data_IF_469442991564
#
_entry.id   IF_469442991564
#
_cell.length_a   1.000
_cell.length_b   1.000
_cell.length_c   1.000
_cell.angle_alpha   90.00
_cell.angle_beta   90.00
_cell.angle_gamma   90.00
#
_symmetry.space_group_name_H-M   'P 1'
#
loop_
_entity.id
_entity.type
_entity.pdbx_description
1 polymer ?
#
# COMPACT_ATOMS: atom_id res chain seq x y z
N UNK A 1 -17.55 24.52 0.33
CA UNK A 1 -18.59 23.28 0.76
C UNK A 1 -17.95 21.99 1.64
N UNK A 2 -18.94 21.66 2.22
CA UNK A 2 -18.86 20.30 3.30
C UNK A 2 -18.16 19.31 2.55
N UNK A 3 -17.46 18.66 3.07
CA UNK A 3 -17.41 17.36 2.07
C UNK A 3 -17.96 16.18 3.05
N UNK A 4 -19.41 15.79 2.07
CA UNK A 4 -20.41 14.71 2.10
C UNK A 4 -19.62 13.15 2.56
N UNK A 5 -19.73 12.92 3.81
CA UNK A 5 -19.59 11.28 4.17
C UNK A 5 -20.48 10.28 3.97
N UNK A 6 -20.33 9.35 3.78
CA UNK A 6 -21.21 8.25 3.83
C UNK A 6 -20.59 7.05 5.10
N UNK A 7 -21.19 6.38 5.86
CA UNK A 7 -20.84 5.83 6.92
C UNK A 7 -21.04 4.41 6.69
N UNK A 8 -19.93 3.51 6.47
CA UNK A 8 -21.10 1.88 5.99
C UNK A 8 -20.06 0.96 7.29
N UNK A 9 -20.69 0.59 8.34
CA UNK A 9 -20.00 0.12 9.36
C UNK A 9 -21.17 -0.89 9.89
N UNK A 10 -21.17 -2.07 10.21
CA UNK A 10 -21.88 -2.88 10.96
C UNK A 10 -22.39 -2.72 12.49
N UNK A 11 -21.42 -2.10 13.24
CA UNK A 11 -21.69 -1.89 14.42
C UNK A 11 -22.44 -0.50 14.48
N UNK A 12 -23.43 -0.05 15.16
CA UNK A 12 -24.10 0.94 15.60
C UNK A 12 -23.33 1.74 16.34
N UNK A 13 -21.99 1.59 17.34
CA UNK A 13 -21.26 2.31 17.77
C UNK A 13 -20.15 3.01 17.24
N UNK A 14 -19.63 1.90 16.39
CA UNK A 14 -18.73 2.55 15.47
C UNK A 14 -19.67 3.82 14.61
N UNK A 15 -20.60 3.77 13.86
CA UNK A 15 -21.12 4.54 13.12
C UNK A 15 -21.88 5.66 13.92
N UNK A 16 -21.90 5.54 15.39
CA UNK A 16 -22.45 7.13 16.12
C UNK A 16 -21.19 7.80 16.51
N UNK A 17 -19.98 6.76 16.84
CA UNK A 17 -18.52 7.30 16.99
C UNK A 17 -18.17 8.24 15.53
N UNK A 18 -18.38 7.61 14.76
CA UNK A 18 -17.79 8.54 13.55
C UNK A 18 -18.72 9.44 13.56
N UNK A 19 -20.13 9.15 13.13
CA UNK A 19 -20.69 10.62 13.57
C UNK A 19 -20.42 12.11 14.02
N UNK A 20 -20.09 11.71 15.63
CA UNK A 20 -20.08 12.05 16.33
C UNK A 20 -18.35 13.26 15.97
N UNK A 21 -17.87 12.38 15.34
CA UNK A 21 -16.25 12.86 15.16
C UNK A 21 -16.25 13.50 13.94
N UNK A 22 -16.78 13.20 13.00
CA UNK A 22 -16.81 13.86 11.40
C UNK A 22 -17.77 15.07 11.78
N UNK A 23 -19.04 15.40 12.18
CA UNK A 23 -19.78 16.44 12.80
C UNK A 23 -19.23 17.36 13.57
N UNK A 24 -18.08 17.06 13.76
CA UNK A 24 -17.85 18.27 14.90
C UNK A 24 -16.69 19.06 14.27
N UNK A 25 -16.44 18.59 12.86
CA UNK A 25 -15.87 19.72 11.73
C UNK A 25 -16.60 20.11 10.83
N UNK A 26 -17.09 21.22 10.73
CA UNK A 26 -17.61 22.42 10.51
C UNK A 26 -17.81 21.81 8.63
N UNK A 27 -16.09 21.76 8.10
CA UNK A 27 -16.04 21.33 6.61
C UNK A 27 -16.33 19.60 6.14
N UNK A 28 -17.06 18.78 7.19
CA UNK A 28 -17.16 17.60 6.85
C UNK A 28 -18.69 17.32 7.40
N UNK A 29 -19.47 16.39 6.46
CA UNK A 29 -20.88 16.19 6.78
C UNK A 29 -21.57 14.83 6.78
N UNK A 30 -21.31 14.28 7.56
CA UNK A 30 -22.19 13.01 7.17
C UNK A 30 -23.72 12.93 6.74
N UNK A 31 -23.93 12.75 5.97
CA UNK A 31 -25.01 12.37 4.35
C UNK A 31 -25.94 11.49 4.89
N UNK A 32 -25.30 10.02 5.59
CA UNK A 32 -26.47 8.54 5.50
C UNK A 32 -25.14 8.08 6.32
N UNK A 33 -25.96 6.82 6.56
CA UNK A 33 -25.04 5.57 7.31
C UNK A 33 -25.57 4.60 6.72
N UNK A 34 -24.89 3.35 6.65
CA UNK A 34 -25.19 1.97 5.84
C UNK A 34 -25.07 1.02 7.13
N UNK A 35 -25.70 -0.04 7.65
CA UNK A 35 -25.05 -1.40 8.28
C UNK A 35 -24.44 -2.59 7.71
N UNK A 36 -24.80 -2.33 6.57
CA UNK A 36 -24.22 -3.15 5.40
C UNK A 36 -23.63 -3.22 4.54
N UNK A 37 -22.69 -4.27 3.69
CA UNK A 37 -22.49 -3.20 2.38
C UNK A 37 -22.99 -3.13 1.19
N UNK A 38 -24.64 -3.67 1.42
CA UNK A 38 -25.46 -4.11 0.23
C UNK A 38 -26.18 -2.86 0.50
N UNK A 39 -26.90 -2.18 1.63
CA UNK A 39 -27.37 -0.75 1.60
C UNK A 39 -25.87 0.26 1.63
N UNK A 40 -24.84 0.43 1.87
CA UNK A 40 -23.91 0.80 1.34
C UNK A 40 -24.04 1.26 -0.45
N UNK A 41 -23.77 0.76 -0.68
CA UNK A 41 -23.76 0.29 -2.18
C UNK A 41 -25.05 1.26 -2.57
N UNK A 42 -26.31 0.94 -2.28
CA UNK A 42 -27.47 1.71 -2.49
C UNK A 42 -27.43 3.04 -2.32
N UNK A 43 -26.80 3.15 -1.02
CA UNK A 43 -26.77 4.69 -0.23
C UNK A 43 -25.67 5.79 -1.58
N UNK A 44 -25.09 4.22 -1.74
CA UNK A 44 -23.72 5.14 -2.31
C UNK A 44 -24.08 5.88 -4.12
N UNK A 45 -25.15 5.22 -4.28
CA UNK A 45 -25.41 5.75 -6.06
C UNK A 45 -26.64 6.56 -5.83
N UNK A 46 -27.66 6.65 -4.54
CA UNK A 46 -28.75 7.56 -4.65
C UNK A 46 -28.02 9.20 -4.01
N UNK A 47 -27.26 8.78 -2.90
CA UNK A 47 -26.85 10.40 -2.22
C UNK A 47 -25.42 10.65 -2.70
N UNK A 48 -25.37 9.92 -3.61
CA UNK A 48 -24.07 10.22 -4.25
C UNK A 48 -22.82 11.21 -3.53
N UNK A 49 -22.28 10.38 -2.21
CA UNK A 49 -21.30 11.04 -1.37
C UNK A 49 -19.96 11.98 -1.83
N UNK A 50 -18.67 12.12 -1.51
CA UNK A 50 -17.49 12.44 -2.28
C UNK A 50 -16.82 11.77 -1.26
N UNK A 51 -17.05 10.90 -0.22
CA UNK A 51 -16.24 9.79 0.31
C UNK A 51 -17.13 9.28 1.42
N UNK A 52 -16.82 7.51 0.89
CA UNK A 52 -17.52 6.66 1.84
C UNK A 52 -16.40 6.24 2.64
N UNK A 53 -16.59 6.35 4.05
CA UNK A 53 -15.97 5.07 4.93
C UNK A 53 -16.72 3.34 5.15
N UNK A 54 -16.12 2.82 4.69
CA UNK A 54 -16.31 1.24 4.49
C UNK A 54 -15.32 0.33 5.56
N UNK A 55 -16.42 -0.25 6.49
CA UNK A 55 -15.27 -1.73 7.12
C UNK A 55 -15.52 -2.70 6.34
N UNK A 56 -14.34 -3.54 7.04
CA UNK A 56 -14.02 -4.70 5.71
C UNK A 56 -15.14 -5.64 6.10
N UNK A 57 -15.51 -5.79 7.65
CA UNK A 57 -16.51 -7.32 7.52
C UNK A 57 -17.79 -6.77 8.22
N UNK A 58 -18.54 -7.05 7.15
CA UNK A 58 -19.96 -6.65 8.08
C UNK A 58 -20.71 -8.21 7.42
N UNK A 59 -21.79 -8.02 7.97
CA UNK A 59 -23.31 -8.73 7.46
C UNK A 59 -23.76 -9.27 6.02
N UNK A 60 -24.35 -9.85 5.09
CA UNK A 60 -24.88 -9.76 3.99
C UNK A 60 -24.11 -9.67 2.85
N UNK A 61 -23.31 -8.43 2.49
CA UNK A 61 -22.11 -7.99 1.54
C UNK A 61 -20.78 -7.32 2.36
N UNK A 62 -19.84 -8.17 2.13
CA UNK A 62 -17.97 -7.66 2.89
C UNK A 62 -18.08 -6.40 2.22
N UNK A 63 -17.36 -5.63 3.37
CA UNK A 63 -16.44 -4.39 2.39
C UNK A 63 -15.55 -4.75 1.16
N UNK A 64 -15.27 -5.43 0.90
CA UNK A 64 -14.51 -5.39 -0.63
C UNK A 64 -15.39 -5.75 -1.48
N UNK A 65 -16.12 -6.35 -1.73
CA UNK A 65 -17.20 -6.54 -2.65
C UNK A 65 -18.30 -5.53 -2.95
N UNK A 66 -18.50 -4.36 -2.02
CA UNK A 66 -19.16 -3.58 -1.81
C UNK A 66 -18.31 -2.49 -2.52
N UNK A 67 -16.48 -2.38 -2.00
CA UNK A 67 -15.62 -1.74 -3.00
C UNK A 67 -15.95 -1.75 -4.78
N UNK A 68 -15.91 -3.15 -4.89
CA UNK A 68 -16.07 -3.62 -5.95
C UNK A 68 -17.27 -2.96 -7.10
N UNK A 69 -18.26 -3.23 -6.12
CA UNK A 69 -19.76 -2.55 -6.70
C UNK A 69 -19.49 -1.37 -7.05
N UNK A 70 -19.53 -0.42 -5.78
CA UNK A 70 -19.35 0.40 -5.51
C UNK A 70 -18.22 1.24 -7.13
N UNK A 71 -16.93 1.08 -7.13
CA UNK A 71 -16.09 1.38 -8.25
C UNK A 71 -16.62 0.78 -9.85
N UNK A 72 -17.61 -0.23 -9.83
CA UNK A 72 -18.20 -0.40 -10.78
C UNK A 72 -19.37 0.62 -11.55
N UNK A 73 -20.40 0.62 -10.56
CA UNK A 73 -21.65 1.20 -10.74
C UNK A 73 -21.64 2.74 -10.54
N UNK A 74 -20.67 3.56 -9.74
CA UNK A 74 -20.79 4.81 -8.71
C UNK A 74 -19.49 4.95 -8.11
N UNK A 75 -18.49 5.34 -9.19
CA UNK A 75 -17.00 5.10 -8.74
C UNK A 75 -16.65 6.53 -7.90
N UNK A 76 -16.81 6.28 -6.66
CA UNK A 76 -16.22 7.19 -5.63
C UNK A 76 -15.31 6.68 -4.91
N UNK A 77 -14.85 7.83 -4.03
CA UNK A 77 -13.39 7.53 -3.06
C UNK A 77 -13.62 6.40 -1.70
N UNK A 78 -13.23 5.68 -1.34
CA UNK A 78 -13.46 4.88 -0.48
C UNK A 78 -12.66 4.66 0.73
N UNK A 79 -12.13 5.05 1.98
CA UNK A 79 -11.46 5.11 3.08
C UNK A 79 -12.12 3.91 3.65
N UNK A 80 -11.13 3.01 3.52
CA UNK A 80 -11.40 1.17 4.55
C UNK A 80 -11.35 1.80 6.11
N UNK A 81 -11.78 0.80 6.92
CA UNK A 81 -11.86 0.71 7.77
C UNK A 81 -11.81 -0.77 8.87
N UNK A 82 -10.60 -0.72 9.11
CA UNK A 82 -10.35 -2.34 9.04
C UNK A 82 -9.59 -2.52 10.77
N UNK A 83 -9.76 -3.87 11.17
CA UNK A 83 -9.36 -3.90 12.57
C UNK A 83 -7.55 -4.10 12.58
N UNK A 84 -6.87 -4.35 13.27
CA UNK A 84 -5.25 -3.94 13.22
C UNK A 84 -4.49 -5.61 13.47
N UNK A 85 -5.46 -6.19 13.01
CA UNK A 85 -4.89 -7.86 12.93
C UNK A 85 -4.29 -8.06 11.60
N UNK A 86 -3.66 -9.15 11.58
CA UNK A 86 -3.24 -9.80 10.63
C UNK A 86 -4.19 -9.94 8.85
N UNK A 87 -5.09 -10.50 9.25
CA UNK A 87 -6.28 -11.36 8.78
C UNK A 87 -6.92 -9.98 8.50
N UNK A 88 -7.11 -8.71 8.56
CA UNK A 88 -7.50 -7.33 8.52
C UNK A 88 -6.72 -6.55 7.95
N UNK A 89 -5.30 -6.94 7.95
CA UNK A 89 -4.21 -6.28 7.00
C UNK A 89 -4.44 -6.83 5.77
N UNK A 90 -4.62 -8.39 5.50
CA UNK A 90 -4.64 -8.71 4.25
C UNK A 90 -6.00 -8.38 3.56
N UNK A 91 -7.20 -8.43 4.23
CA UNK A 91 -8.50 -7.96 3.54
C UNK A 91 -8.48 -7.00 3.25
N UNK A 92 -7.64 -5.83 4.00
CA UNK A 92 -7.46 -4.11 3.74
C UNK A 92 -6.53 -4.05 2.12
N UNK A 93 -5.70 -5.27 1.85
CA UNK A 93 -4.74 -4.53 0.57
C UNK A 93 -5.77 -5.62 -0.31
N UNK A 94 -6.57 -6.64 -0.12
CA UNK A 94 -7.62 -7.08 -0.84
C UNK A 94 -8.48 -5.32 -1.58
N UNK A 95 -9.07 -4.62 -0.55
CA UNK A 95 -9.82 -3.48 -0.91
C UNK A 95 -9.25 -2.90 -1.56
N UNK A 96 -7.86 -2.31 -1.43
CA UNK A 96 -6.85 -1.26 -2.07
C UNK A 96 -7.11 -1.58 -3.47
N UNK A 97 -6.75 -3.49 -3.55
CA UNK A 97 -6.91 -3.49 -4.51
C UNK A 97 -7.93 -3.68 -6.03
N UNK A 98 -9.07 -3.58 -5.22
CA UNK A 98 -10.89 -3.77 -5.39
C UNK A 98 -10.69 -2.18 -5.76
N UNK A 99 -9.99 -1.03 -5.58
CA UNK A 99 -10.40 0.08 -6.29
C UNK A 99 -11.12 1.54 -5.06
N UNK A 100 -10.32 1.07 -3.70
CA UNK A 100 -10.36 1.53 -2.55
C UNK A 100 -8.88 2.49 -2.08
N UNK A 101 -8.74 3.44 -1.81
CA UNK A 101 -8.32 4.74 -1.97
C UNK A 101 -7.14 4.37 -1.18
N UNK A 102 -7.41 4.38 0.58
CA UNK A 102 -6.35 4.65 1.62
C UNK A 102 -7.05 3.37 2.71
N UNK A 103 -6.49 3.16 3.88
CA UNK A 103 -6.98 2.74 4.72
C UNK A 103 -6.59 3.36 6.47
N UNK A 104 -7.37 3.50 7.14
CA UNK A 104 -7.46 3.58 9.04
C UNK A 104 -7.62 2.15 9.65
N UNK A 105 -6.73 2.37 10.64
CA UNK A 105 -6.83 1.20 11.39
C UNK A 105 -8.32 1.50 12.68
N UNK A 106 -8.94 0.82 12.63
CA UNK A 106 -10.05 0.82 14.06
C UNK A 106 -9.50 0.86 15.39
N UNK A 107 -8.30 1.88 15.78
CA UNK A 107 -7.96 1.36 16.98
C UNK A 107 -8.71 1.75 18.20
N UNK A 108 -9.51 0.85 18.57
CA UNK A 108 -10.47 1.41 19.74
C UNK A 108 -10.38 2.08 21.00
N UNK A 109 -9.09 2.00 21.27
CA UNK A 109 -8.60 2.88 22.60
C UNK A 109 -8.52 4.57 22.24
N UNK A 110 -8.12 4.66 20.82
CA UNK A 110 -8.06 5.82 20.72
C UNK A 110 -9.20 6.68 20.58
N UNK A 111 -10.15 6.07 20.01
CA UNK A 111 -11.32 6.05 18.83
C UNK A 111 -12.31 6.84 20.53
N UNK A 112 -11.89 5.32 21.28
CA UNK A 112 -13.12 5.74 22.45
C UNK A 112 -12.81 6.95 23.53
N UNK A 113 -10.63 7.10 23.46
CA UNK A 113 -10.87 8.06 24.96
C UNK A 113 -10.61 9.36 24.01
N UNK A 114 -10.73 9.55 23.49
CA UNK A 114 -10.77 11.31 22.24
C UNK A 114 -9.33 12.02 22.52
N UNK A 115 -8.70 10.92 22.12
CA UNK A 115 -7.20 11.75 21.38
C UNK A 115 -7.11 12.46 20.56
N UNK A 116 -7.41 13.66 20.85
CA UNK A 116 -7.42 14.90 19.73
C UNK A 116 -6.71 14.31 18.57
N UNK A 117 -5.28 13.88 18.61
CA UNK A 117 -4.58 13.51 17.38
C UNK A 117 -4.83 12.57 16.32
N UNK A 118 -5.55 11.73 16.77
CA UNK A 118 -6.07 10.50 16.14
C UNK A 118 -7.14 11.00 15.48
N UNK A 119 -8.24 11.81 15.79
CA UNK A 119 -9.36 12.30 15.49
C UNK A 119 -8.98 13.62 14.02
N UNK A 120 -8.27 14.49 14.84
CA UNK A 120 -7.98 14.95 13.56
C UNK A 120 -6.94 13.94 12.54
N UNK A 121 -6.23 13.29 12.61
CA UNK A 121 -5.34 12.16 11.43
C UNK A 121 -6.48 11.68 11.13
N UNK A 122 -7.86 11.29 11.51
CA UNK A 122 -8.82 10.63 10.84
C UNK A 122 -9.89 11.81 9.62
N UNK A 123 -10.00 13.11 10.26
CA UNK A 123 -10.32 13.72 9.18
C UNK A 123 -9.76 14.20 8.26
N UNK A 124 -8.25 14.37 8.54
CA UNK A 124 -7.41 14.55 7.67
C UNK A 124 -7.38 13.78 6.48
N UNK A 125 -7.62 12.58 6.83
CA UNK A 125 -7.55 11.27 5.95
C UNK A 125 -8.92 11.37 4.92
N UNK A 126 -10.20 11.80 5.67
CA UNK A 126 -11.18 11.88 4.79
C UNK A 126 -11.40 12.64 3.99
N UNK A 127 -10.59 14.05 4.35
CA UNK A 127 -10.46 14.63 3.27
C UNK A 127 -9.70 14.87 2.53
N UNK A 128 -8.32 14.41 2.66
CA UNK A 128 -7.49 13.91 1.91
C UNK A 128 -8.01 13.10 0.16
N UNK A 129 -8.33 11.56 1.02
CA UNK A 129 -9.20 11.01 0.59
C UNK A 129 -10.59 11.49 -0.36
N UNK A 130 -11.49 12.26 -0.19
CA UNK A 130 -12.44 13.01 -0.59
C UNK A 130 -12.09 13.63 -2.06
N UNK A 131 -10.82 14.58 -1.56
CA UNK A 131 -10.09 14.95 -2.74
C UNK A 131 -9.39 14.22 -3.77
N UNK A 132 -9.43 13.21 -3.22
CA UNK A 132 -8.39 12.21 -4.75
C UNK A 132 -9.34 11.82 -5.68
N UNK A 133 -8.71 11.93 -6.71
CA UNK A 133 -9.56 11.79 -8.39
C UNK A 133 -9.81 10.17 -8.90
N UNK A 134 -10.66 10.07 -8.07
CA UNK A 134 -10.98 8.27 -8.11
C UNK A 134 -11.30 8.00 -9.30
N UNK A 135 -12.03 9.11 -10.17
CA UNK A 135 -12.67 8.94 -11.89
C UNK A 135 -11.64 8.79 -13.06
N UNK A 136 -9.95 9.83 -12.19
CA UNK A 136 -9.33 9.30 -13.23
C UNK A 136 -8.04 7.94 -13.08
N UNK A 137 -8.36 7.33 -12.15
CA UNK A 137 -7.44 6.57 -11.71
C UNK A 137 -7.46 5.21 -12.21
N UNK A 138 -8.38 5.26 -13.32
CA UNK A 138 -8.76 4.16 -14.65
C UNK A 138 -8.60 2.84 -13.99
N UNK A 139 -9.36 2.09 -13.91
CA UNK A 139 -9.83 0.96 -13.16
C UNK A 139 -10.21 0.56 -15.11
N UNK A 140 -9.31 0.58 -15.74
CA UNK A 140 -9.78 -0.55 -17.13
C UNK A 140 -9.77 -1.47 -17.07
N UNK A 141 -11.36 -2.41 -17.37
CA UNK A 141 -11.55 -3.54 -16.76
C UNK A 141 -10.81 -4.40 -17.36
N UNK A 142 -10.52 -5.31 -16.85
CA UNK A 142 -9.18 -6.01 -17.49
C UNK A 142 -10.33 -6.91 -18.73
N UNK A 143 -9.70 -6.80 -19.98
CA UNK A 143 -10.52 -7.28 -20.68
C UNK A 143 -10.71 -8.81 -20.68
N UNK A 144 -11.57 -9.14 -20.20
CA UNK A 144 -11.67 -10.95 -20.34
C UNK A 144 -11.08 -11.17 -21.56
N UNK A 145 -10.18 -12.37 -21.48
CA UNK A 145 -8.96 -12.26 -22.81
C UNK A 145 -10.25 -14.02 -23.10
N UNK A 146 -11.59 -13.25 -23.41
CA UNK A 146 -11.86 -14.12 -24.53
C UNK A 146 -10.80 -14.51 -25.96
N UNK A 147 -10.93 -16.17 -25.51
CA UNK A 147 -10.42 -17.23 -26.50
C UNK A 147 -10.45 -16.78 -27.83
N UNK A 148 -9.56 -16.30 -28.77
CA UNK A 148 -10.13 -15.74 -30.18
C UNK A 148 -9.80 -16.91 -30.98
N UNK A 149 -10.44 -17.24 -31.67
CA UNK A 149 -10.93 -18.49 -32.29
C UNK A 149 -9.65 -18.60 -33.30
N UNK A 150 -8.93 -20.16 -33.13
CA UNK A 150 -8.34 -20.84 -33.82
C UNK A 150 -8.42 -20.33 -35.28
N UNK A 151 -7.94 -19.82 -35.90
CA UNK A 151 -8.09 -20.00 -37.48
C UNK A 151 -7.53 -20.89 -37.77
N UNK A 152 -7.71 -22.29 -38.30
CA UNK A 152 -6.91 -23.08 -38.96
C UNK A 152 -6.77 -22.41 -40.59
N UNK A 153 -5.51 -22.95 -40.70
CA UNK A 153 -5.28 -22.08 -42.15
C UNK A 153 -5.17 -24.38 -42.73
N UNK A 154 -6.12 -24.14 -43.36
CA UNK A 154 -5.80 -25.25 -44.47
C UNK A 154 -5.81 -25.00 -46.07
N UNK A 155 -4.10 -25.67 -45.69
CA UNK A 155 -3.85 -25.43 -47.20
C UNK A 155 -4.46 -26.56 -48.13
N UNK A 156 -4.42 -25.99 -49.21
CA UNK A 156 -4.93 -26.91 -50.48
C UNK A 156 -4.33 -27.75 -50.94
N UNK A 157 -4.94 -29.17 -51.19
CA UNK A 157 -4.71 -29.91 -52.21
C UNK A 157 -5.71 -30.48 -53.06
N UNK A 158 -5.66 -30.37 -54.62
CA UNK A 158 -6.67 -30.19 -55.34
C UNK A 158 -7.15 -32.37 -55.76
N UNK A 159 -8.38 -31.96 -55.80
CA UNK A 159 -9.07 -33.18 -56.63
C UNK A 159 -8.10 -34.51 -56.89
N UNK A 160 -9.48 -35.25 -57.00
CA UNK A 160 -9.62 -36.75 -57.88
C UNK A 160 -11.05 -36.96 -57.22
N UNK A 161 -11.80 -37.40 -58.55
CA UNK A 161 -13.30 -37.85 -58.78
C UNK A 161 -13.25 -39.33 -58.39
N UNK A 162 -14.82 -39.84 -57.81
CA UNK A 162 -15.69 -40.82 -58.33
C UNK A 162 -16.99 -41.19 -57.51
N UNK A 163 -18.11 -41.28 -58.08
CA UNK A 163 -19.23 -41.84 -58.61
C UNK A 163 -19.75 -42.54 -57.41
N UNK A 164 -21.60 -42.15 -57.68
CA UNK A 164 -22.10 -43.33 -57.17
C UNK A 164 -22.63 -43.77 -56.50
N UNK A 165 -23.82 -44.42 -55.47
CA UNK A 165 -25.09 -45.40 -55.70
C UNK A 165 -24.91 -45.78 -53.62
N UNK A 166 -25.74 -45.91 -53.20
CA UNK A 166 -27.66 -45.55 -52.96
C UNK A 166 -27.93 -46.39 -52.40
N UNK A 167 -29.52 -45.97 -51.64
CA UNK A 167 -30.30 -45.92 -50.78
C UNK A 167 -30.62 -47.27 -49.74
N UNK A 168 -31.64 -46.74 -49.04
CA UNK A 168 -32.74 -47.49 -47.94
C UNK A 168 -32.42 -48.58 -46.71
N UNK A 169 -33.32 -47.70 -45.76
CA UNK A 169 -33.52 -49.09 -45.11
C UNK A 169 -33.47 -48.41 -43.41
N UNK A 170 -34.25 -48.23 -42.99
CA UNK A 170 -35.12 -48.83 -42.04
C UNK A 170 -34.58 -49.83 -40.86
N UNK A 171 -34.39 -49.66 -39.80
CA UNK A 171 -35.81 -49.29 -38.49
C UNK A 171 -35.49 -49.48 -37.20
N UNK A 172 -36.33 -48.82 -36.60
CA UNK A 172 -36.82 -49.38 -34.85
C UNK A 172 -35.71 -49.59 -33.82
N UNK A 173 -35.95 -48.96 -32.81
CA UNK A 173 -37.05 -48.95 -31.92
C UNK A 173 -36.37 -48.68 -30.51
N UNK A 174 -37.47 -48.39 -29.67
CA UNK A 174 -36.94 -48.72 -28.31
C UNK A 174 -36.89 -47.32 -27.48
N UNK A 175 -38.01 -46.88 -26.78
CA UNK A 175 -38.04 -46.29 -25.38
C UNK A 175 -38.64 -46.93 -24.59
N UNK A 176 -38.22 -46.59 -23.35
CA UNK A 176 -39.00 -47.28 -22.14
C UNK A 176 -37.57 -46.97 -20.76
N UNK A 177 -37.99 -46.00 -20.01
CA UNK A 177 -38.89 -45.63 -18.97
C UNK A 177 -38.67 -46.10 -17.91
N UNK A 178 -38.49 -44.92 -16.54
CA UNK A 178 -38.77 -44.93 -14.85
C UNK A 178 -38.37 -46.01 -13.98
N UNK A 179 -38.51 -45.87 -12.99
CA UNK A 179 -38.69 -45.50 -12.06
C UNK A 179 -38.32 -45.87 -10.64
N UNK A 180 -38.34 -44.93 -9.92
CA UNK A 180 -38.23 -45.17 -7.94
C UNK A 180 -37.23 -45.76 -7.36
N UNK A 181 -36.60 -45.99 -6.60
CA UNK A 181 -36.98 -45.19 -4.82
C UNK A 181 -37.03 -45.62 -3.87
N UNK A 182 -36.13 -44.70 -2.66
CA UNK A 182 -35.89 -44.95 -1.15
C UNK A 182 -35.97 -46.27 -0.45
N UNK A 183 -34.78 -46.14 0.21
CA UNK A 183 -34.74 -46.03 1.90
C UNK A 183 -34.11 -48.10 2.10
N UNK A 184 -32.92 -47.95 2.59
CA UNK A 184 -32.70 -48.57 4.33
C UNK A 184 -31.44 -48.81 4.20
N UNK A 185 -30.91 -48.21 5.65
CA UNK A 185 -30.25 -48.87 7.02
C UNK A 185 -29.21 -49.83 6.36
N UNK A 186 -27.77 -49.43 7.02
CA UNK A 186 -26.86 -50.19 7.43
C UNK A 186 -25.87 -49.51 8.34
N UNK A 187 -25.77 -49.62 9.87
CA UNK A 187 -24.99 -50.09 10.32
C UNK A 187 -23.11 -49.36 10.90
N UNK A 188 -22.58 -49.33 11.51
CA UNK A 188 -21.27 -48.88 12.31
C UNK A 188 -20.38 -49.78 11.83
N UNK A 189 -19.04 -49.60 12.21
CA UNK A 189 -18.25 -50.05 13.30
C UNK A 189 -17.44 -48.91 13.73
N UNK A 190 -17.44 -48.67 15.14
CA UNK A 190 -16.51 -47.88 15.67
C UNK A 190 -15.36 -47.94 16.30
N UNK A 191 -14.27 -47.07 15.77
CA UNK A 191 -13.02 -47.61 16.68
C UNK A 191 -12.57 -46.48 17.39
N UNK A 192 -12.27 -46.79 18.53
CA UNK A 192 -11.57 -46.41 19.98
C UNK A 192 -10.32 -46.18 20.19
N UNK A 193 -10.41 -45.10 19.95
CA UNK A 193 -8.69 -44.58 20.98
C UNK A 193 -9.02 -44.00 22.52
N UNK A 194 -8.11 -44.20 23.23
CA UNK A 194 -8.28 -44.12 24.60
C UNK A 194 -6.90 -42.74 24.82
N UNK A 195 -7.48 -42.25 26.11
CA UNK A 195 -6.73 -41.00 26.84
C UNK A 195 -5.61 -40.80 28.01
N UNK A 196 -4.54 -40.26 28.00
CA UNK A 196 -3.82 -39.68 29.10
C UNK A 196 -2.58 -40.60 29.30
N UNK A 197 -1.67 -40.00 29.57
CA UNK A 197 -1.55 -38.63 30.79
C UNK A 197 -0.29 -38.28 30.09
N UNK A 198 0.16 -37.10 31.00
CA UNK A 198 1.32 -36.00 30.95
C UNK A 198 2.21 -36.82 32.06
N UNK A 199 3.31 -36.37 31.43
CA UNK A 199 4.64 -36.66 32.07
C UNK A 199 5.52 -36.00 32.07
N UNK A 200 6.60 -35.24 32.41
CA UNK A 200 7.48 -34.55 31.81
C UNK A 200 9.01 -34.65 31.09
N UNK A 201 9.42 -34.43 29.74
CA UNK A 201 11.02 -35.05 29.40
C UNK A 201 11.52 -33.84 29.27
N UNK A 202 12.67 -33.02 29.83
CA UNK A 202 13.47 -32.21 29.00
C UNK A 202 14.52 -32.46 28.19
N UNK A 203 14.73 -31.66 26.88
CA UNK A 203 15.72 -31.64 25.95
C UNK A 203 15.68 -31.01 24.66
N UNK A 204 16.39 -30.32 24.27
CA UNK A 204 17.79 -29.67 24.49
C UNK A 204 17.47 -27.90 24.16
N UNK A 205 18.40 -27.11 25.19
CA UNK A 205 18.29 -25.62 24.21
C UNK A 205 19.45 -25.62 23.40
N UNK A 206 18.90 -25.19 22.18
CA UNK A 206 19.37 -25.25 20.79
C UNK A 206 19.74 -23.53 21.26
N UNK A 207 20.88 -23.05 21.15
CA UNK A 207 20.95 -21.34 21.01
C UNK A 207 20.92 -20.99 20.02
N UNK A 208 19.64 -20.06 20.04
CA UNK A 208 19.36 -19.12 19.43
C UNK A 208 20.79 -17.74 19.48
N UNK A 209 21.32 -17.33 18.67
CA UNK A 209 22.62 -16.40 18.91
C UNK A 209 21.51 -15.48 18.18
N UNK A 210 20.55 -14.45 19.40
CA UNK A 210 20.49 -12.86 19.29
C UNK A 210 21.60 -11.83 19.86
N UNK A 211 22.56 -11.99 18.15
CA UNK A 211 23.53 -10.65 19.01
C UNK A 211 22.61 -9.33 19.26
N UNK A 212 22.32 -9.21 21.10
CA UNK A 212 22.13 -8.10 21.35
C UNK A 212 23.49 -6.89 20.89
N UNK A 213 22.56 -5.76 20.61
CA UNK A 213 23.89 -4.55 19.91
C UNK A 213 24.22 -4.24 21.44
N UNK A 214 25.70 -3.90 22.12
CA UNK A 214 26.26 -3.76 22.83
C UNK A 214 25.76 -2.12 23.61
N UNK A 215 25.81 -2.10 24.99
CA UNK A 215 25.83 -0.87 25.38
C UNK A 215 26.17 0.29 24.63
N UNK A 216 27.34 0.16 24.09
CA UNK A 216 28.33 1.25 23.65
C UNK A 216 27.55 1.06 22.47
N UNK A 217 27.04 0.58 21.36
CA UNK A 217 26.60 0.80 20.54
C UNK A 217 25.43 1.13 20.27
N UNK A 218 24.64 1.20 21.31
CA UNK A 218 22.83 1.73 21.31
C UNK A 218 23.14 3.57 21.85
N UNK A 219 24.48 3.54 22.11
CA UNK A 219 24.88 5.24 22.76
C UNK A 219 25.23 5.43 21.63
N UNK A 220 25.45 5.07 20.62
CA UNK A 220 26.69 5.72 19.59
C UNK A 220 25.26 5.76 18.82
N UNK A 221 24.17 4.76 18.57
CA UNK A 221 22.99 4.96 17.45
C UNK A 221 22.08 6.22 17.78
N UNK A 222 21.99 6.32 19.60
CA UNK A 222 20.69 7.68 20.27
C UNK A 222 21.55 8.51 19.67
N UNK A 223 23.21 8.88 20.01
CA UNK A 223 23.17 10.30 19.30
C UNK A 223 23.59 10.49 17.78
N UNK A 224 23.97 9.48 16.97
CA UNK A 224 23.40 10.05 16.00
C UNK A 224 21.96 10.18 15.24
N UNK A 225 21.15 9.41 15.89
CA UNK A 225 19.48 10.04 16.02
C UNK A 225 19.18 11.57 16.41
N UNK A 226 19.48 11.76 17.43
CA UNK A 226 20.00 13.16 18.15
C UNK A 226 20.29 13.96 17.53
N UNK A 227 21.35 13.63 16.30
CA UNK A 227 22.45 14.48 15.21
C UNK A 227 21.30 15.01 14.14
N UNK A 228 20.56 13.62 13.60
CA UNK A 228 20.01 13.96 12.54
C UNK A 228 18.57 14.73 13.10
N UNK A 229 17.90 14.42 14.29
CA UNK A 229 17.03 15.36 14.56
C UNK A 229 17.58 17.03 14.82
N UNK A 230 18.47 16.89 15.32
CA UNK A 230 18.84 18.44 15.24
C UNK A 230 19.29 19.19 13.95
N UNK A 231 19.68 18.72 13.38
CA UNK A 231 19.92 19.17 11.83
C UNK A 231 18.63 19.10 10.65
N UNK A 232 17.50 18.28 11.43
CA UNK A 232 16.03 18.18 11.02
C UNK A 232 15.12 19.83 11.77
N UNK A 233 16.18 19.86 12.20
CA UNK A 233 15.40 21.55 13.26
C UNK A 233 15.85 22.57 13.43
N UNK A 234 17.86 22.58 13.09
CA UNK A 234 18.24 23.66 12.66
C UNK A 234 17.86 24.45 11.62
N UNK A 235 17.09 23.39 10.64
CA UNK A 235 17.11 24.52 9.32
C UNK A 235 15.76 25.49 9.73
N UNK A 236 15.73 26.58 10.16
CA UNK A 236 15.38 27.72 10.30
C UNK A 236 13.85 27.55 11.04
N UNK A 237 13.57 28.24 11.89
CA UNK A 237 12.68 28.60 13.01
C UNK A 237 11.45 29.39 12.21
N UNK A 238 11.77 29.77 10.94
CA UNK A 238 11.30 31.08 9.66
C UNK A 238 10.72 30.41 9.31
N UNK A 239 9.31 29.69 9.40
CA UNK A 239 7.93 28.88 8.64
C UNK A 239 8.39 27.91 8.70
N UNK A 240 8.06 27.04 9.13
CA UNK A 240 7.69 25.72 9.27
C UNK A 240 7.64 25.48 7.97
N UNK A 241 7.35 24.33 7.24
CA UNK A 241 7.34 23.51 6.20
C UNK A 241 5.34 24.01 6.14
N UNK A 242 4.98 23.61 7.07
CA UNK A 242 3.22 23.81 7.54
C UNK A 242 3.11 25.44 7.07
N UNK A 243 3.74 26.64 7.35
CA UNK A 243 3.53 27.67 7.08
C UNK A 243 4.00 28.58 5.82
N UNK A 244 4.91 27.11 5.13
CA UNK A 244 4.99 27.58 3.28
C UNK A 244 3.15 27.91 3.32
N UNK A 245 2.29 28.61 2.78
CA UNK A 245 1.52 28.97 2.02
C UNK A 245 1.52 28.26 1.15
N UNK A 246 1.10 26.59 1.54
CA UNK A 246 1.10 25.58 0.38
C UNK A 246 -0.97 26.21 -0.60
N UNK A 247 -0.38 26.90 -1.47
CA UNK A 247 -1.08 26.61 -2.31
C UNK A 247 -1.72 25.82 -3.22
N UNK A 248 -3.21 25.34 -2.50
CA UNK A 248 -3.51 24.14 -2.78
C UNK A 248 -4.03 24.99 -4.00
N UNK A 249 -4.13 24.83 -4.97
CA UNK A 249 -4.27 24.65 -6.10
C UNK A 249 -3.74 25.96 -7.11
N UNK A 250 -2.70 25.83 -7.81
CA UNK A 250 -2.40 26.57 -9.21
C UNK A 250 -1.33 26.27 -9.79
N UNK A 251 -0.56 25.37 -9.44
CA UNK A 251 0.63 24.68 -9.88
C UNK A 251 0.03 23.30 -10.57
N UNK A 252 -0.47 23.51 -11.89
CA UNK A 252 -0.37 22.34 -12.91
C UNK A 252 1.41 22.08 -12.89
N UNK A 253 1.69 21.15 -12.05
CA UNK A 253 3.10 20.65 -12.32
C UNK A 253 3.01 19.72 -13.93
N UNK A 254 3.90 20.82 -14.83
CA UNK A 254 3.94 19.94 -15.87
C UNK A 254 4.92 18.96 -15.88
N UNK A 255 4.91 17.54 -16.72
CA UNK A 255 6.04 16.41 -16.10
C UNK A 255 7.14 17.44 -16.73
N UNK A 256 8.40 16.82 -16.19
CA UNK A 256 9.36 17.19 -16.76
C UNK A 256 9.97 16.00 -17.69
N UNK A 257 10.18 16.80 -18.65
CA UNK A 257 11.12 15.82 -19.34
C UNK A 257 12.57 14.98 -18.82
N UNK A 258 12.53 13.25 -18.94
CA UNK A 258 13.50 12.77 -18.47
C UNK A 258 14.86 12.76 -18.99
N UNK A 259 15.74 12.93 -18.71
CA UNK A 259 17.09 12.99 -18.67
C UNK A 259 17.91 12.48 -17.56
N UNK A 260 19.24 11.20 -17.80
CA UNK A 260 19.39 10.67 -17.32
C UNK A 260 20.71 11.30 -16.61
N UNK A 261 20.70 11.54 -15.06
CA UNK A 261 21.32 12.84 -14.20
C UNK A 261 23.25 12.65 -14.78
N UNK A 262 23.41 10.66 -14.86
CA UNK A 262 24.69 10.60 -15.14
C UNK A 262 25.40 10.08 -13.78
N UNK A 263 24.68 10.13 -12.88
CA UNK A 263 25.31 10.30 -11.42
C UNK A 263 25.47 8.40 -11.37
N UNK A 264 26.05 8.02 -10.54
CA UNK A 264 26.24 6.75 -10.01
C UNK A 264 25.42 6.66 -8.86
N UNK A 265 24.34 5.72 -8.63
CA UNK A 265 23.57 5.48 -7.17
C UNK A 265 23.55 4.54 -6.59
N UNK A 266 24.16 3.76 -5.50
CA UNK A 266 24.52 2.85 -4.71
C UNK A 266 23.02 2.56 -3.96
N UNK A 267 21.85 3.47 -3.52
CA UNK A 267 20.80 2.75 -3.29
C UNK A 267 20.00 4.05 -3.94
N UNK A 268 18.54 3.03 -3.96
CA UNK A 268 17.39 3.75 -4.38
C UNK A 268 16.37 4.11 -2.82
N UNK A 269 16.49 5.32 -2.52
CA UNK A 269 15.11 5.12 -1.16
C UNK A 269 14.20 5.92 -1.42
N UNK A 270 12.78 5.11 -1.31
CA UNK A 270 11.82 5.61 -2.00
C UNK A 270 10.46 5.96 -0.39
N UNK A 271 10.20 7.54 -0.51
CA UNK A 271 8.71 7.76 0.54
C UNK A 271 7.58 7.62 -0.06
N UNK A 272 6.73 7.55 1.05
CA UNK A 272 5.60 7.24 0.28
C UNK A 272 4.08 7.41 1.56
N UNK A 273 3.41 7.66 1.24
CA UNK A 273 2.16 7.93 2.58
C UNK A 273 0.47 7.58 1.81
N UNK A 274 -0.20 8.20 2.31
CA UNK A 274 -1.70 7.79 1.24
C UNK A 274 -1.43 7.42 -0.15
N UNK A 275 -2.55 6.62 -0.52
CA UNK A 275 -1.85 5.85 -1.76
C UNK A 275 -0.83 5.49 -2.17
N UNK A 276 0.62 5.30 -1.03
CA UNK A 276 1.31 4.87 -1.56
C UNK A 276 1.43 3.18 -1.89
N UNK A 277 0.41 2.32 -0.68
CA UNK A 277 0.63 0.64 -1.25
C UNK A 277 0.15 0.08 -2.78
N UNK A 278 -0.31 1.05 -3.03
CA UNK A 278 -0.96 0.98 -4.95
C UNK A 278 0.32 1.68 -5.53
N UNK A 279 0.78 2.77 -5.32
CA UNK A 279 1.90 3.03 -5.87
C UNK A 279 3.43 2.39 -6.13
N UNK A 280 3.24 1.55 -4.76
CA UNK A 280 4.60 1.01 -4.51
C UNK A 280 4.36 -0.19 -5.42
N UNK A 281 3.24 -1.11 -5.02
CA UNK A 281 2.78 -2.29 -5.94
C UNK A 281 2.90 -2.14 -7.31
N UNK A 282 2.66 -0.48 -7.78
CA UNK A 282 2.54 -0.57 -9.93
C UNK A 282 3.88 0.11 -10.04
N UNK A 283 5.14 0.18 -8.97
CA UNK A 283 6.44 0.20 -9.10
C UNK A 283 7.42 -0.85 -8.70
N UNK A 284 7.44 -0.89 -7.83
CA UNK A 284 8.46 -2.19 -7.33
C UNK A 284 8.33 -3.59 -8.35
N UNK A 285 7.18 -4.02 -8.47
CA UNK A 285 7.04 -5.78 -9.41
C UNK A 285 8.00 -5.11 -10.83
N UNK A 286 7.89 -3.95 -11.66
CA UNK A 286 8.28 -3.82 -12.95
C UNK A 286 9.81 -3.72 -12.55
N UNK A 287 10.53 -3.60 -11.77
CA UNK A 287 11.68 -3.26 -11.53
C UNK A 287 13.05 -4.50 -11.87
N UNK A 288 13.55 -4.68 -12.37
CA UNK A 288 14.49 -6.35 -12.86
C UNK A 288 15.69 -5.57 -11.69
N UNK A 289 16.29 -6.50 -11.81
CA UNK A 289 17.82 -6.47 -10.25
C UNK A 289 18.41 -5.98 -11.00
N UNK A 290 18.59 -4.52 -10.47
CA UNK A 290 19.52 -3.89 -10.47
C UNK A 290 20.79 -3.49 -9.43
N UNK A 291 20.96 -4.42 -8.86
CA UNK A 291 22.22 -4.94 -8.17
C UNK A 291 22.40 -3.51 -6.90
N UNK A 292 21.53 -2.96 -6.59
CA UNK A 292 21.45 -1.75 -5.57
C UNK A 292 20.18 -2.12 -4.37
N UNK A 293 20.55 -2.09 -2.91
CA UNK A 293 19.35 -2.17 -2.26
C UNK A 293 18.04 -1.25 -2.11
N UNK A 294 17.28 -1.37 -1.82
CA UNK A 294 15.73 -0.42 -2.12
C UNK A 294 15.46 -0.41 -0.40
N UNK A 295 15.17 1.12 -0.20
CA UNK A 295 14.70 1.36 1.00
C UNK A 295 13.21 2.09 0.77
N UNK A 296 12.18 1.24 1.65
CA UNK A 296 11.02 2.01 1.21
C UNK A 296 10.71 2.49 2.90
N UNK A 297 10.25 3.91 2.92
CA UNK A 297 9.61 4.48 4.19
C UNK A 297 8.13 4.66 3.68
N UNK A 298 7.19 3.50 3.99
CA UNK A 298 5.60 3.61 4.25
C UNK A 298 4.78 4.28 5.19
N UNK A 299 3.96 5.49 5.33
CA UNK A 299 3.46 5.54 6.39
C UNK A 299 2.63 4.72 6.52
N UNK A 300 2.38 3.61 7.34
CA UNK A 300 1.63 3.03 7.63
C UNK A 300 1.93 2.12 9.54
N UNK A 301 0.76 1.66 9.95
CA UNK A 301 0.75 1.16 11.36
C UNK A 301 1.76 -0.65 11.37
N UNK A 302 2.46 -0.55 12.36
CA UNK A 302 3.35 -1.84 12.65
C UNK A 302 2.74 -3.31 12.14
N UNK A 303 1.08 -3.31 12.27
CA UNK A 303 0.72 -4.23 12.51
C UNK A 303 0.37 -4.76 10.62
N UNK A 304 0.58 -3.85 9.80
CA UNK A 304 0.18 -4.02 8.36
C UNK A 304 1.92 -4.03 8.10
N UNK A 305 2.69 -3.01 8.41
CA UNK A 305 4.00 -3.57 7.24
C UNK A 305 4.34 -5.20 7.22
N UNK A 306 4.32 -5.47 8.17
CA UNK A 306 5.25 -6.77 7.73
C UNK A 306 3.99 -7.86 6.47
N UNK A 307 2.68 -7.56 6.55
CA UNK A 307 1.85 -8.37 5.56
C UNK A 307 2.28 -7.58 4.11
N UNK A 308 2.57 -6.03 4.09
CA UNK A 308 2.89 -5.16 3.07
C UNK A 308 4.34 -6.07 2.52
N UNK A 309 4.82 -6.24 3.16
CA UNK A 309 6.32 -6.97 2.75
C UNK A 309 6.06 -7.72 2.45
N UNK A 310 5.46 -8.94 2.47
CA UNK A 310 5.22 -10.17 2.04
C UNK A 310 4.09 -10.03 0.96
N UNK A 311 3.59 -9.83 0.74
CA UNK A 311 2.70 -9.03 -0.26
C UNK A 311 3.32 -8.66 -1.76
N UNK A 312 4.40 -7.75 -1.81
CA UNK A 312 5.28 -6.99 -2.26
C UNK A 312 6.26 -7.92 -2.79
N UNK A 313 6.95 -9.01 -1.86
CA UNK A 313 7.83 -9.68 -2.43
C UNK A 313 7.47 -10.27 -3.40
N UNK A 314 5.73 -11.26 -2.76
CA UNK A 314 5.11 -12.27 -3.63
C UNK A 314 5.24 -11.75 -5.58
N UNK A 315 5.03 -10.76 -5.40
CA UNK A 315 4.81 -9.85 -6.96
C UNK A 315 6.01 -9.45 -7.55
N UNK A 316 7.35 -9.60 -6.81
CA UNK A 316 8.63 -8.48 -7.29
C UNK A 316 9.26 -9.35 -7.53
N UNK A 317 10.65 -9.12 -8.30
CA UNK A 317 11.76 -9.63 -8.67
C UNK A 317 12.34 -9.50 -7.53
N UNK A 318 12.29 -8.10 -6.64
CA UNK A 318 13.45 -8.06 -5.28
C UNK A 318 12.93 -8.98 -4.36
N UNK A 319 13.80 -9.28 -3.27
CA UNK A 319 13.62 -9.84 -2.24
C UNK A 319 12.92 -8.86 -1.57
N UNK A 320 11.84 -8.52 -0.76
CA UNK A 320 11.24 -7.66 -0.06
C UNK A 320 11.41 -8.33 1.57
N UNK A 321 11.20 -7.29 2.27
CA UNK A 321 11.27 -7.81 4.08
C UNK A 321 11.33 -6.79 4.72
N UNK A 322 10.31 -6.83 5.37
CA UNK A 322 10.31 -5.64 6.97
C UNK A 322 11.35 -5.60 7.30
N UNK A 323 12.21 -4.63 7.54
CA UNK A 323 13.70 -4.09 8.40
C UNK A 323 13.72 -4.45 9.50
N UNK A 324 14.79 -4.90 9.87
CA UNK A 324 15.19 -5.07 11.38
C UNK A 324 16.10 -4.97 12.00
N UNK A 325 16.33 -4.18 13.16
CA UNK A 325 17.27 -3.96 13.97
C UNK A 325 18.72 -4.92 13.51
N UNK A 326 19.58 -4.19 12.76
CA UNK A 326 21.28 -4.93 13.06
C UNK A 326 20.80 -5.32 11.65
N UNK A 327 20.24 -5.97 10.39
CA UNK A 327 19.81 -5.78 8.89
C UNK A 327 21.11 -4.81 8.36
N UNK A 328 21.86 -5.60 7.38
CA UNK A 328 22.97 -4.98 6.53
C UNK A 328 22.44 -4.76 5.06
N UNK A 329 22.01 -3.93 4.53
CA UNK A 329 21.86 -3.53 3.38
C UNK A 329 22.47 -4.19 2.38
N UNK A 330 21.48 -5.17 1.34
CA UNK A 330 21.95 -6.26 0.55
C UNK A 330 21.51 -5.59 -0.29
N UNK A 331 22.59 -6.09 -1.89
CA UNK A 331 21.70 -5.50 -3.29
C UNK A 331 20.86 -6.52 -3.70
N UNK A 332 20.01 -6.52 -4.20
CA UNK A 332 18.51 -6.74 -5.05
C UNK A 332 17.76 -6.94 -3.90
N UNK A 333 18.14 -6.55 -2.33
CA UNK A 333 17.01 -6.33 -1.16
C UNK A 333 16.02 -4.96 -1.16
N UNK A 334 14.73 -5.60 -1.09
CA UNK A 334 13.97 -4.42 -0.90
C UNK A 334 13.64 -4.15 0.75
N UNK A 335 13.72 -2.91 1.44
CA UNK A 335 13.55 -3.17 3.09
C UNK A 335 12.31 -2.12 3.29
N UNK A 336 11.44 -2.65 3.81
CA UNK A 336 10.34 -1.19 4.33
C UNK A 336 10.58 -1.26 5.89
N UNK A 337 10.33 0.14 5.96
CA UNK A 337 10.50 0.37 7.48
C UNK A 337 9.25 0.15 8.53
N UNK A 338 9.68 -0.43 9.64
CA UNK A 338 8.72 -1.01 10.29
C UNK A 338 7.71 0.19 11.21
N UNK A 339 6.36 -0.35 11.02
CA UNK A 339 5.46 0.77 11.46
C UNK A 339 5.65 0.73 12.69
N UNK A 340 5.33 2.39 13.12
CA UNK A 340 5.30 2.87 14.93
C UNK A 340 7.08 2.81 15.04
N UNK A 341 7.44 2.61 14.64
CA UNK A 341 9.38 3.00 14.95
C UNK A 341 9.83 3.89 13.75
N UNK A 342 11.25 3.82 13.96
CA UNK A 342 11.78 4.80 12.81
C UNK A 342 13.30 4.02 12.72
N UNK A 343 13.21 4.03 11.04
CA UNK A 343 14.38 3.10 10.37
C UNK A 343 15.54 4.43 10.28
N UNK A 344 16.69 4.16 10.93
CA UNK A 344 17.68 5.10 10.34
C UNK A 344 19.34 4.13 10.01
N UNK A 345 19.99 4.78 9.23
CA UNK A 345 21.29 3.75 8.47
C UNK A 345 22.70 4.65 9.37
N UNK A 346 22.95 3.36 9.44
CA UNK A 346 24.86 3.25 9.78
C UNK A 346 25.20 2.97 9.22
N UNK A 347 26.70 3.69 9.19
CA UNK A 347 28.03 3.27 8.36
C UNK A 347 28.87 1.97 9.15
N UNK A 348 28.79 0.70 8.83
CA UNK A 348 29.48 -0.20 9.22
C UNK A 348 30.62 -0.01 8.72
N UNK A 349 31.45 -1.62 9.03
CA UNK A 349 33.11 -1.57 8.85
C UNK A 349 32.85 -1.66 6.76
N UNK A 350 32.32 -2.39 6.64
CA UNK A 350 31.77 -2.78 4.90
C UNK A 350 30.53 -2.58 4.15
N UNK A 351 29.58 -2.36 4.79
CA UNK A 351 28.49 -2.33 4.48
C UNK A 351 27.57 -1.46 5.05
N UNK A 352 26.88 -0.82 4.80
CA UNK A 352 25.78 0.11 6.18
C UNK A 352 24.57 -0.55 6.45
N UNK A 353 24.26 -0.25 7.77
CA UNK A 353 23.71 -1.47 8.80
C UNK A 353 22.49 -0.89 9.06
N UNK A 354 21.45 -1.12 9.20
CA UNK A 354 19.90 -0.60 9.72
C UNK A 354 19.35 -0.83 10.89
N UNK A 355 18.78 0.45 11.52
CA UNK A 355 18.77 0.35 13.19
C UNK A 355 17.15 0.85 13.14
N UNK A 356 16.78 0.16 13.96
CA UNK A 356 15.27 0.34 14.37
C UNK A 356 15.34 1.24 15.55
N UNK A 357 14.39 2.02 15.37
CA UNK A 357 14.66 2.48 16.66
C UNK A 357 13.04 3.13 17.34
N UNK A 358 12.73 3.39 18.37
CA UNK A 358 11.53 3.73 19.00
C UNK A 358 11.52 5.09 18.72
N UNK A 359 10.12 5.76 17.89
CA UNK A 359 10.06 6.99 17.84
C UNK A 359 10.10 7.91 18.55
N UNK A 360 10.34 9.57 18.67
CA UNK A 360 10.00 9.89 19.53
C UNK A 360 8.69 10.87 19.76
N UNK A 361 8.48 11.51 20.22
CA UNK A 361 6.74 12.60 20.68
C UNK A 361 7.46 13.93 19.91
N UNK A 362 8.43 14.00 19.14
CA UNK A 362 9.19 15.17 18.57
C UNK A 362 8.83 14.99 17.18
N UNK A 363 8.88 13.88 16.20
CA UNK A 363 8.13 13.62 14.73
C UNK A 363 6.83 12.73 15.26
N UNK A 364 5.95 13.49 14.03
CA UNK A 364 4.75 13.14 13.83
C UNK A 364 4.69 11.69 13.30
N UNK A 365 5.33 11.35 12.40
CA UNK A 365 5.41 10.28 11.63
C UNK A 365 6.69 9.40 12.25
N UNK A 366 5.63 7.94 12.29
CA UNK A 366 6.34 6.44 12.42
C UNK A 366 6.38 5.51 11.73
N UNK A 367 6.92 5.21 10.36
CA UNK A 367 8.20 6.00 10.26
C UNK A 367 8.28 7.24 9.48
N UNK A 368 8.85 7.86 9.92
CA UNK A 368 9.29 9.24 8.94
C UNK A 368 10.37 9.23 7.59
N UNK A 369 9.76 9.41 6.95
CA UNK A 369 10.52 9.35 5.68
C UNK A 369 12.18 10.94 5.55
N UNK A 370 11.86 11.89 6.24
CA UNK A 370 13.27 13.06 6.52
C UNK A 370 13.70 12.27 7.48
N UNK A 371 13.66 11.15 8.40
CA UNK A 371 14.77 11.20 9.59
C UNK A 371 15.58 9.56 8.55
N UNK A 372 15.03 9.03 7.89
CA UNK A 372 15.50 7.61 7.04
C UNK A 372 16.61 8.45 6.35
N UNK A 373 16.21 9.30 5.45
CA UNK A 373 16.59 10.24 4.01
C UNK A 373 17.97 11.06 4.63
N UNK A 374 17.68 11.37 6.11
CA UNK A 374 18.48 12.41 6.13
C UNK A 374 19.74 11.33 7.07
N UNK A 375 19.52 10.24 7.47
CA UNK A 375 20.31 9.24 7.61
C UNK A 375 21.53 8.92 6.36
N UNK A 376 20.97 8.66 5.06
CA UNK A 376 21.37 8.34 3.79
C UNK A 376 22.27 9.16 3.09
N UNK A 377 21.37 10.64 3.58
CA UNK A 377 22.64 11.75 3.15
C UNK A 377 23.93 11.66 3.07
N UNK A 378 23.74 11.80 5.43
CA UNK A 378 25.59 11.86 5.95
C UNK A 378 25.96 9.94 5.63
N UNK A 379 25.70 9.02 4.64
CA UNK A 379 25.99 7.98 4.40
C UNK A 379 26.95 7.92 3.03
N UNK A 380 26.12 8.32 2.28
CA UNK A 380 25.82 7.72 0.89
C UNK A 380 26.41 9.17 -0.14
N UNK A 381 27.02 10.05 -0.04
CA UNK A 381 27.42 11.57 0.26
C UNK A 381 27.08 11.59 -1.71
N UNK A 382 25.67 11.73 -2.11
CA UNK A 382 24.92 12.33 -3.31
C UNK A 382 25.25 10.85 -3.96
N UNK A 383 25.24 9.54 -3.46
CA UNK A 383 25.01 8.32 -4.45
C UNK A 383 23.66 7.85 -4.07
N UNK A 384 22.33 8.40 -3.60
CA UNK A 384 21.15 8.20 -3.58
C UNK A 384 20.53 8.42 -4.56
N UNK A 385 19.16 8.09 -5.44
CA UNK A 385 18.10 8.11 -6.20
C UNK A 385 16.85 7.81 -5.06
N UNK A 386 16.58 9.27 -4.84
CA UNK A 386 15.50 9.29 -3.89
C UNK A 386 14.64 9.81 -4.55
N UNK A 387 13.11 9.42 -3.94
CA UNK A 387 11.90 9.26 -4.48
C UNK A 387 10.57 9.55 -3.43
N UNK A 388 9.63 10.63 -3.86
CA UNK A 388 8.37 11.11 -3.14
C UNK A 388 7.67 11.14 -4.15
N UNK A 389 6.30 9.54 -3.22
CA UNK A 389 5.05 9.07 -4.06
C UNK A 389 4.09 9.82 -3.56
N UNK A 390 2.93 9.58 -3.53
CA UNK A 390 1.36 10.44 -3.22
C UNK A 390 1.45 10.06 -1.69
N UNK A 391 1.13 10.79 -1.06
CA UNK A 391 1.04 11.31 0.14
C UNK A 391 0.39 12.54 0.87
N UNK A 392 0.11 12.46 2.06
CA UNK A 392 -0.33 13.56 2.50
C UNK A 392 0.61 14.57 3.50
N UNK A 393 0.90 15.78 3.58
CA UNK A 393 1.79 16.78 4.34
C UNK A 393 3.09 17.04 3.35
N UNK A 394 4.31 16.63 4.19
CA UNK A 394 5.45 17.15 3.80
C UNK A 394 6.68 16.49 4.02
N UNK A 395 6.48 15.26 4.78
CA UNK A 395 7.65 14.47 5.14
C UNK A 395 8.58 14.07 4.09
N UNK A 396 9.18 14.02 4.18
CA UNK A 396 10.41 13.95 3.09
C UNK A 396 11.21 15.14 2.64
N UNK A 397 10.33 16.37 3.06
CA UNK A 397 10.83 17.41 2.04
C UNK A 397 12.68 17.88 2.84
N UNK A 398 12.63 17.82 3.96
CA UNK A 398 13.73 18.28 4.78
C UNK A 398 14.64 17.02 4.28
N UNK A 399 14.76 16.08 4.67
CA UNK A 399 15.27 14.60 4.38
C UNK A 399 15.72 14.77 2.62
N UNK A 400 15.06 15.03 1.79
CA UNK A 400 15.33 15.17 0.57
C UNK A 400 16.22 16.51 0.36
N UNK A 401 15.73 17.79 0.68
CA UNK A 401 16.53 18.85 1.02
C UNK A 401 18.09 18.55 1.51
N UNK A 402 18.42 17.63 2.36
CA UNK A 402 19.35 17.11 2.66
C UNK A 402 20.72 15.92 1.59
N UNK A 403 19.32 15.05 0.92
CA UNK A 403 19.96 14.45 -0.06
C UNK A 403 20.41 14.93 -1.10
N UNK A 404 19.74 16.24 -1.35
CA UNK A 404 19.84 17.14 -2.38
C UNK A 404 21.14 17.99 -2.54
N UNK A 405 21.60 18.87 -1.27
CA UNK A 405 23.20 18.90 -0.80
C UNK A 405 23.27 18.38 -0.89
N UNK A 406 23.83 16.96 -0.05
CA UNK A 406 24.85 16.34 -0.27
C UNK A 406 24.99 15.66 -1.85
N UNK A 407 24.23 16.29 -3.16
CA UNK A 407 24.45 15.67 -4.09
C UNK A 407 23.80 14.41 -5.08
N UNK A 408 22.64 13.93 -4.03
CA UNK A 408 21.79 13.40 -4.85
C UNK A 408 20.82 13.41 -5.78
N UNK A 409 20.13 12.40 -6.32
CA UNK A 409 19.11 13.16 -7.14
C UNK A 409 17.76 12.66 -6.72
N UNK A 410 16.88 13.47 -6.63
CA UNK A 410 15.32 13.58 -5.43
C UNK A 410 13.98 13.52 -7.28
N UNK A 411 13.49 12.68 -6.95
CA UNK A 411 12.24 12.88 -8.15
C UNK A 411 10.82 12.74 -6.80
N UNK A 412 10.30 13.17 -7.49
CA UNK A 412 8.39 13.65 -7.46
C UNK A 412 7.74 13.02 -8.14
N UNK A 413 6.98 12.05 -7.73
CA UNK A 413 5.78 11.37 -8.44
C UNK A 413 4.74 12.86 -8.94
N UNK A 414 3.90 13.58 -10.27
CA UNK A 414 3.50 14.02 -10.58
C UNK A 414 2.00 14.41 -9.97
N UNK A 415 1.30 15.17 -10.15
CA UNK A 415 -0.34 15.79 -9.48
C UNK A 415 -1.41 14.18 -10.15
N UNK A 416 -1.16 14.21 -11.68
CA UNK A 416 -1.77 13.70 -12.07
C UNK A 416 -2.38 11.97 -11.44
N UNK A 417 -0.93 11.43 -11.21
CA UNK A 417 -1.07 9.70 -11.23
C UNK A 417 -1.23 9.87 -9.19
N UNK A 418 -1.00 11.02 -8.43
CA UNK A 418 -0.87 11.11 -7.25
C UNK A 418 -2.62 10.96 -6.80
N UNK A 419 -2.77 10.25 -5.70
CA UNK A 419 -3.98 10.00 -5.10
C UNK A 419 -3.96 11.23 -4.19
N UNK A 420 -3.18 11.36 -3.05
CA UNK A 420 -2.85 13.19 -2.47
C UNK A 420 -1.59 13.49 -2.93
N UNK A 421 -1.93 14.26 -3.74
CA UNK A 421 -0.42 15.63 -3.92
C UNK A 421 0.07 16.25 -3.08
N UNK A 422 0.46 15.64 -1.44
CA UNK A 422 1.14 16.13 -0.78
C UNK A 422 2.56 16.56 -0.86
N UNK A 423 2.75 15.21 -0.19
CA UNK A 423 4.09 15.19 0.07
C UNK A 423 5.47 15.34 -1.85
N UNK A 424 4.52 15.23 -2.52
CA UNK A 424 4.99 15.11 -3.83
C UNK A 424 5.62 16.75 -4.22
N UNK A 425 4.22 17.54 -3.57
CA UNK A 425 3.89 18.93 -3.79
C UNK A 425 4.99 19.36 -3.28
N UNK A 426 5.23 19.01 -2.09
CA UNK A 426 6.01 19.77 -1.08
C UNK A 426 7.42 19.68 -1.34
N UNK A 427 7.91 18.47 -1.92
CA UNK A 427 9.45 18.73 -2.92
C UNK A 427 9.23 19.43 -3.94
N UNK A 428 8.46 19.47 -4.71
CA UNK A 428 8.27 20.46 -6.17
C UNK A 428 8.38 21.84 -5.23
N UNK A 429 7.15 22.14 -4.41
CA UNK A 429 7.50 23.88 -3.79
C UNK A 429 8.57 23.96 -3.32
N UNK A 430 9.73 22.90 -3.11
CA UNK A 430 10.81 23.56 -1.86
C UNK A 430 11.52 23.53 -3.42
N UNK A 431 11.44 23.40 -4.39
CA UNK A 431 12.56 23.51 -5.84
C UNK A 431 13.56 22.07 -5.60
N UNK A 432 13.44 21.10 -4.90
CA UNK A 432 14.24 20.11 -4.69
C UNK A 432 14.34 18.79 -5.84
N UNK A 433 12.79 18.83 -6.11
CA UNK A 433 12.62 17.68 -7.29
C UNK A 433 13.40 17.75 -8.78
N UNK A 434 14.69 16.61 -8.94
CA UNK A 434 15.02 16.93 -10.46
C UNK A 434 13.71 17.02 -11.43
N UNK A 435 13.45 15.55 -10.99
CA UNK A 435 12.25 15.23 -12.51
C UNK A 435 10.64 15.21 -11.60
N UNK A 436 9.60 15.85 -12.46
CA UNK A 436 8.21 15.10 -12.01
C UNK A 436 7.72 14.10 -12.82
N UNK A 437 7.10 13.13 -12.94
CA UNK A 437 6.95 12.04 -13.48
C UNK A 437 5.37 11.63 -13.01
N UNK A 438 4.78 11.04 -13.72
CA UNK A 438 3.82 9.85 -13.41
C UNK A 438 4.07 8.84 -13.44
N UNK A 439 3.37 7.94 -12.59
CA UNK A 439 4.03 6.92 -11.70
C UNK A 439 3.94 5.92 -12.49
N UNK A 440 3.74 5.86 -13.79
CA UNK A 440 3.88 4.59 -14.56
C UNK A 440 5.18 5.05 -15.42
N UNK A 441 5.90 6.08 -15.33
CA UNK A 441 7.22 6.48 -15.92
C UNK A 441 8.25 6.29 -14.85
N UNK A 442 8.15 5.95 -13.40
CA UNK A 442 9.00 5.70 -12.39
C UNK A 442 10.00 4.39 -12.63
N UNK A 443 8.78 3.85 -12.98
CA UNK A 443 10.02 2.01 -13.11
C UNK A 443 10.33 1.93 -14.33
N UNK A 444 10.32 2.38 -15.77
CA UNK A 444 11.42 2.49 -16.73
C UNK A 444 12.59 3.93 -16.62
N UNK A 445 12.37 4.86 -16.26
CA UNK A 445 13.21 5.63 -16.17
C UNK A 445 13.76 5.40 -14.94
N UNK A 446 13.64 4.69 -14.08
CA UNK A 446 14.47 4.02 -12.62
C UNK A 446 15.83 3.04 -13.13
N UNK A 447 15.13 2.23 -14.19
CA UNK A 447 15.86 1.32 -15.09
C UNK A 447 16.85 2.45 -16.37
N UNK A 448 16.60 3.19 -16.64
CA UNK A 448 16.93 4.49 -17.85
C UNK A 448 18.59 4.83 -16.81
N UNK A 449 18.06 5.64 -15.50
CA UNK A 449 18.79 5.88 -14.75
C UNK A 449 20.00 4.92 -14.32
N UNK A 450 19.91 4.12 -13.75
CA UNK A 450 20.70 3.13 -13.54
C UNK A 450 21.27 2.55 -14.18
N UNK A 451 21.22 2.85 -15.89
CA UNK A 451 21.85 1.94 -17.34
C UNK A 451 21.84 0.98 -17.67
N UNK A 452 20.53 0.13 -16.99
CA UNK A 452 20.06 -1.25 -17.53
C UNK A 452 18.80 -1.22 -18.58
#
# INVERSE_FOLDING_TARGET
MSVRVLIVDDSSFFRKRLTEIISADSSLEVIGEAKDGKEGVEKTISLRPDVVTMDVEMPVMDGITAVKEIMSKSPTPILMFSSLTFEGANSTFKALEAGAVDFMPKNFDDIAHKRDTALQELRAKIKAVAKSRVSRLGVRPVASVAAAPVRTSTLGQTATAARTAGTLGTTARSASSLSGGLSATAARPSITTPRAPLAGASAPATRAVAMGATAAERGSTEMAYEKIQSQLSGSNPGRPATAMQFTFGNHKCKDTVFKKSGKRHDIIAIGSSTGGPIALQSVIPKLPLLNVPIVIVQHMPGSFTTTFAQRLDNISNYKVVEAKDGDILEPNVCYIAPGGMQMIFERGMSKTKIRILKGDSRVVYHPCVDVSFASLASIYSGRVLAMILTGMGSDGCEGSRLLKRAGSVVWAQNEDTCVVYGMPQAIVNAGIADHVMALEKIAPNIVEEMGH
#
